data_IF_764288109842
#
_entry.id   IF_764288109842
#
_cell.length_a   1.000
_cell.length_b   1.000
_cell.length_c   1.000
_cell.angle_alpha   90.00
_cell.angle_beta   90.00
_cell.angle_gamma   90.00
#
_symmetry.space_group_name_H-M   'P 1'
#
loop_
_entity.id
_entity.type
_entity.pdbx_description
1 polymer ?
#
# COMPACT_ATOMS: atom_id res chain seq x y z
N UNK A 1 43.91 -6.27 28.22
CA UNK A 1 42.95 -5.83 29.03
C UNK A 1 42.12 -3.96 28.24
N UNK A 2 43.12 -3.22 27.64
CA UNK A 2 42.49 -2.45 26.94
C UNK A 2 41.94 -3.11 25.32
N UNK A 3 42.93 -4.14 24.84
CA UNK A 3 42.09 -4.59 23.22
C UNK A 3 41.42 -5.28 23.51
N UNK A 4 40.79 -6.03 24.90
CA UNK A 4 39.53 -6.86 25.05
C UNK A 4 38.31 -5.98 24.97
N UNK A 5 38.43 -4.79 25.55
CA UNK A 5 37.13 -3.99 25.96
C UNK A 5 36.91 -3.13 24.71
N UNK A 6 37.73 -3.17 23.66
CA UNK A 6 37.64 -2.06 22.32
C UNK A 6 37.06 -2.78 21.52
N UNK A 7 37.03 -4.03 21.95
CA UNK A 7 36.53 -5.12 20.79
C UNK A 7 35.08 -5.43 20.89
N UNK A 8 34.69 -5.98 22.46
CA UNK A 8 33.30 -5.81 23.01
C UNK A 8 32.51 -4.56 22.33
N UNK A 9 33.29 -3.28 22.40
CA UNK A 9 32.56 -2.00 22.33
C UNK A 9 31.81 -2.04 20.89
N UNK A 10 32.54 -2.82 20.06
CA UNK A 10 32.87 -2.79 18.69
C UNK A 10 31.60 -3.44 18.32
N UNK A 11 31.42 -4.66 19.39
CA UNK A 11 30.24 -5.71 18.85
C UNK A 11 29.32 -5.09 19.20
N UNK A 12 29.24 -4.29 20.57
CA UNK A 12 28.16 -3.77 20.91
C UNK A 12 27.36 -2.89 20.17
N UNK A 13 28.15 -2.01 19.58
CA UNK A 13 27.89 -0.69 18.48
C UNK A 13 27.34 -1.56 17.04
N UNK A 14 27.89 -1.93 16.78
CA UNK A 14 27.78 -2.95 15.90
C UNK A 14 25.98 -4.13 16.08
N UNK A 15 25.80 -4.78 16.75
CA UNK A 15 24.26 -4.79 17.37
C UNK A 15 23.11 -3.82 17.31
N UNK A 16 24.03 -2.71 18.22
CA UNK A 16 22.78 -1.39 18.14
C UNK A 16 22.47 -1.15 16.87
N UNK A 17 23.83 -0.79 15.79
CA UNK A 17 23.41 -0.47 14.40
C UNK A 17 22.59 -1.67 13.81
N UNK A 18 23.11 -2.66 14.11
CA UNK A 18 21.94 -3.43 13.19
C UNK A 18 20.64 -4.02 13.21
N UNK A 19 20.47 -3.85 14.75
CA UNK A 19 18.74 -3.67 15.42
C UNK A 19 18.27 -2.49 14.72
N UNK A 20 19.03 -1.34 14.62
CA UNK A 20 17.90 0.16 14.64
C UNK A 20 17.69 -0.05 12.57
N UNK A 21 18.67 -0.78 12.12
CA UNK A 21 18.19 -0.45 10.51
C UNK A 21 17.32 -2.11 10.62
N UNK A 22 16.86 -2.80 11.27
CA UNK A 22 16.22 -3.48 10.90
C UNK A 22 15.25 -3.25 11.48
N UNK A 23 14.94 -2.33 12.49
CA UNK A 23 12.93 -1.71 12.98
C UNK A 23 12.89 -0.93 11.88
N UNK A 24 14.27 0.18 11.79
CA UNK A 24 13.87 1.16 10.14
C UNK A 24 13.58 0.74 9.08
N UNK A 25 13.99 -0.59 8.62
CA UNK A 25 13.68 -1.00 7.13
C UNK A 25 12.17 -1.65 7.57
N UNK A 26 11.46 -2.21 8.67
CA UNK A 26 10.51 -2.43 9.30
C UNK A 26 8.78 -1.45 8.89
N UNK A 27 9.69 -0.14 9.37
CA UNK A 27 8.91 1.05 9.21
C UNK A 27 9.10 1.85 8.15
N UNK A 28 9.71 1.62 7.59
CA UNK A 28 9.74 2.17 5.97
C UNK A 28 8.86 1.05 5.31
N UNK A 29 8.79 0.34 4.86
CA UNK A 29 7.76 -0.39 4.57
C UNK A 29 6.43 -0.25 4.80
N UNK A 30 6.59 0.10 5.93
CA UNK A 30 4.77 0.24 6.70
C UNK A 30 4.18 1.24 5.67
N UNK A 31 5.36 2.61 5.59
CA UNK A 31 4.97 3.80 5.59
C UNK A 31 4.93 4.11 3.96
N UNK A 32 5.72 3.32 3.21
CA UNK A 32 5.53 3.04 2.00
C UNK A 32 3.84 2.15 1.93
N UNK A 33 3.21 1.25 2.11
CA UNK A 33 2.05 0.83 2.45
C UNK A 33 1.28 1.79 2.22
N UNK A 34 1.52 2.40 3.69
CA UNK A 34 -0.02 3.65 3.92
C UNK A 34 0.37 4.68 3.26
N UNK A 35 1.38 4.84 2.69
CA UNK A 35 1.12 6.12 1.45
C UNK A 35 0.59 5.40 -0.10
N UNK A 36 0.74 4.27 -0.21
CA UNK A 36 0.46 3.76 -1.48
C UNK A 36 -1.50 3.51 -1.23
N UNK A 37 -1.74 2.98 -0.14
CA UNK A 37 -3.22 2.65 0.42
C UNK A 37 -4.12 3.83 0.49
N UNK A 38 -3.31 5.32 0.78
CA UNK A 38 -4.00 6.22 1.13
C UNK A 38 -4.30 7.10 -0.11
N UNK A 39 -3.22 7.03 -0.94
CA UNK A 39 -2.78 7.25 -2.69
C UNK A 39 -4.11 6.77 -2.97
N UNK A 40 -4.04 5.50 -3.14
CA UNK A 40 -5.20 4.55 -4.05
C UNK A 40 -6.86 4.81 -3.38
N UNK A 41 -6.39 5.38 -2.16
CA UNK A 41 -7.88 5.12 -1.16
C UNK A 41 -8.90 6.84 -2.30
N UNK A 42 -7.89 8.19 -2.47
CA UNK A 42 -7.95 9.27 -2.94
C UNK A 42 -8.37 9.14 -4.71
N UNK A 43 -7.61 8.13 -5.34
CA UNK A 43 -7.88 8.00 -6.32
C UNK A 43 -9.33 7.24 -6.18
N UNK A 44 -9.63 6.48 -5.63
CA UNK A 44 -11.17 5.98 -5.81
C UNK A 44 -11.94 6.74 -5.44
N UNK A 45 -11.91 7.50 -4.36
CA UNK A 45 -13.24 8.74 -3.84
C UNK A 45 -13.11 9.44 -6.05
N UNK A 46 -12.21 9.89 -5.74
CA UNK A 46 -11.92 10.98 -7.22
C UNK A 46 -12.86 9.97 -8.55
N UNK A 47 -12.68 8.91 -8.78
CA UNK A 47 -13.01 8.20 -9.50
C UNK A 47 -14.67 8.19 -9.11
N UNK A 48 -14.93 7.40 -8.53
CA UNK A 48 -16.32 7.41 -7.92
C UNK A 48 -17.39 9.01 -7.80
N UNK A 49 -16.54 9.78 -7.37
CA UNK A 49 -17.28 11.16 -7.61
C UNK A 49 -17.23 10.96 -9.22
N UNK A 50 -16.28 11.37 -10.10
CA UNK A 50 -16.93 11.12 -11.42
C UNK A 50 -18.22 10.61 -11.86
N UNK A 51 -18.37 9.78 -11.58
CA UNK A 51 -19.55 8.64 -11.64
C UNK A 51 -20.45 8.98 -11.14
N UNK A 52 -20.85 9.80 -10.21
CA UNK A 52 -21.70 10.51 -9.42
C UNK A 52 -22.16 9.46 -8.33
N UNK A 53 -21.27 8.11 -8.32
CA UNK A 53 -21.07 7.31 -7.35
C UNK A 53 -20.66 7.78 -5.68
N UNK A 54 -21.22 7.55 -4.12
CA UNK A 54 -20.83 7.52 -3.44
C UNK A 54 -19.84 5.91 -2.88
N UNK A 55 -18.38 6.75 -2.29
CA UNK A 55 -17.99 5.61 -2.06
C UNK A 55 -17.98 5.47 -0.81
N UNK A 56 -18.42 4.57 0.13
CA UNK A 56 -18.64 4.07 1.12
C UNK A 56 -16.96 3.88 2.23
N UNK A 57 -16.45 3.29 1.57
CA UNK A 57 -14.87 3.46 2.05
C UNK A 57 -14.36 2.00 0.74
N UNK A 58 -13.20 2.04 1.21
CA UNK A 58 -12.15 1.14 0.06
C UNK A 58 -11.17 0.00 1.62
N UNK A 59 -11.80 -1.12 1.25
CA UNK A 59 -10.59 -1.95 2.23
C UNK A 59 -9.79 -2.57 1.62
N UNK A 60 -8.49 -2.98 2.32
CA UNK A 60 -7.58 -3.59 1.40
C UNK A 60 -7.05 -4.94 2.06
N UNK A 61 -6.27 -5.81 2.12
CA UNK A 61 -5.57 -6.95 2.11
C UNK A 61 -4.53 -7.17 1.99
N UNK A 62 -3.43 -7.75 2.90
CA UNK A 62 -1.83 -7.69 2.19
C UNK A 62 -1.41 -9.24 2.51
N UNK A 63 -1.00 -9.84 1.28
CA UNK A 63 -0.68 -11.16 1.35
C UNK A 63 0.57 -11.43 0.20
N UNK A 64 1.36 -11.89 0.46
CA UNK A 64 2.82 -11.93 -0.59
C UNK A 64 3.25 -10.67 -0.51
N UNK A 65 3.12 -9.28 -0.40
CA UNK A 65 3.55 -8.44 -1.04
C UNK A 65 2.60 -7.96 -2.27
N UNK A 66 1.24 -8.56 -2.20
CA UNK A 66 -0.13 -8.22 -2.56
C UNK A 66 -0.66 -7.28 -2.13
N UNK A 67 -0.91 -5.94 -2.50
CA UNK A 67 -2.30 -5.09 -1.78
C UNK A 67 -3.58 -6.02 -2.75
N UNK A 68 -4.32 -6.17 -2.13
CA UNK A 68 -6.05 -6.38 -2.51
C UNK A 68 -7.07 -5.48 -2.35
N UNK A 69 -7.30 -4.39 -2.95
CA UNK A 69 -8.20 -3.26 -2.99
C UNK A 69 -9.66 -4.17 -2.75
N UNK A 70 -10.72 -3.60 -1.98
CA UNK A 70 -12.13 -4.16 -1.86
C UNK A 70 -13.08 -2.90 -1.86
N UNK A 71 -13.12 -2.43 -2.58
CA UNK A 71 -14.16 -0.97 -2.83
C UNK A 71 -15.46 -1.37 -2.47
N UNK A 72 -15.64 -0.67 -1.41
CA UNK A 72 -17.49 -0.32 -1.03
C UNK A 72 -18.42 1.01 -1.40
N UNK A 73 -19.57 0.36 -1.95
CA UNK A 73 -20.26 1.38 -2.38
C UNK A 73 -21.65 1.45 -1.22
N UNK A 74 -22.19 2.81 -1.33
CA UNK A 74 -23.59 2.83 -0.85
C UNK A 74 -24.38 2.58 -1.95
N UNK A 75 -25.60 1.56 -1.36
CA UNK A 75 -26.82 1.47 -2.41
C UNK A 75 -27.83 2.35 -2.39
N UNK A 76 -28.74 2.75 -2.97
CA UNK A 76 -29.71 3.23 -3.40
C UNK A 76 -30.68 3.26 -1.25
N UNK A 77 -30.11 2.38 -0.67
CA UNK A 77 -31.09 2.28 0.90
C UNK A 77 -29.67 2.63 1.80
N UNK A 78 -28.68 3.06 0.91
CA UNK A 78 -27.21 3.49 1.81
C UNK A 78 -26.66 2.47 2.61
N UNK A 79 -26.69 1.17 2.17
CA UNK A 79 -25.92 0.05 2.58
C UNK A 79 -24.81 0.13 1.73
N UNK A 80 -23.87 -0.54 2.68
CA UNK A 80 -22.23 -0.72 2.13
C UNK A 80 -22.23 -2.13 1.49
N UNK A 81 -22.22 -2.16 -0.34
CA UNK A 81 -22.07 -2.99 -1.02
C UNK A 81 -21.12 -3.28 -1.51
N UNK A 82 -20.70 -4.19 -2.13
CA UNK A 82 -19.16 -4.28 -2.70
C UNK A 82 -19.16 -3.97 -4.34
N UNK A 83 -18.19 -2.86 -4.88
CA UNK A 83 -18.16 -2.52 -6.38
C UNK A 83 -18.61 -3.55 -7.05
N UNK A 84 -19.29 -3.12 -8.20
CA UNK A 84 -19.40 -3.73 -9.00
C UNK A 84 -17.62 -4.18 -9.63
N UNK A 85 -17.59 -5.12 -10.80
CA UNK A 85 -16.56 -5.60 -11.11
C UNK A 85 -15.82 -4.49 -12.41
N UNK A 86 -16.93 -4.01 -13.28
CA UNK A 86 -16.47 -2.96 -14.03
C UNK A 86 -16.45 -1.49 -13.09
N UNK A 87 -16.69 -1.09 -11.53
CA UNK A 87 -16.08 -0.24 -10.65
C UNK A 87 -14.87 -0.11 -10.67
N UNK A 88 -14.24 -1.98 -9.82
CA UNK A 88 -12.99 -2.48 -9.63
C UNK A 88 -12.05 -1.76 -10.89
N UNK A 89 -12.03 -1.97 -11.66
CA UNK A 89 -11.24 -1.95 -12.95
C UNK A 89 -11.24 -0.47 -12.68
N UNK A 90 -12.38 0.46 -13.43
CA UNK A 90 -12.01 2.04 -13.05
C UNK A 90 -11.47 2.39 -11.96
N UNK A 91 -11.64 2.03 -11.14
CA UNK A 91 -10.51 1.89 -9.50
C UNK A 91 -9.02 1.68 -9.80
N UNK A 92 -9.02 0.48 -10.06
CA UNK A 92 -7.36 0.11 -10.50
C UNK A 92 -6.72 0.98 -11.53
N UNK A 93 -7.48 1.31 -12.74
CA UNK A 93 -6.93 2.18 -13.99
C UNK A 93 -6.96 3.68 -13.29
N UNK A 94 -7.83 4.18 -12.24
CA UNK A 94 -7.45 5.67 -11.65
C UNK A 94 -6.11 5.03 -10.86
N UNK A 95 -6.28 4.07 -9.64
CA UNK A 95 -5.04 3.77 -9.01
C UNK A 95 -3.60 3.69 -9.43
N UNK A 96 -3.88 2.83 -10.76
CA UNK A 96 -2.70 3.06 -12.12
C UNK A 96 -2.14 4.12 -12.47
N UNK A 97 -2.67 5.00 -12.70
CA UNK A 97 -2.46 6.77 -13.04
C UNK A 97 -1.45 7.30 -11.88
N UNK A 98 -2.35 7.24 -10.94
CA UNK A 98 -1.76 7.68 -9.27
C UNK A 98 -0.42 7.75 -8.66
N UNK A 99 -0.16 5.80 -9.01
CA UNK A 99 0.92 5.17 -8.44
C UNK A 99 1.93 5.00 -9.91
N UNK A 100 1.44 5.30 -10.84
CA UNK A 100 2.40 5.37 -12.30
C UNK A 100 3.79 5.43 -12.70
N UNK A 101 4.53 6.87 -11.81
CA UNK A 101 6.20 6.41 -11.98
C UNK A 101 6.88 4.97 -11.09
N UNK A 102 5.77 4.22 -10.54
CA UNK A 102 6.69 2.84 -10.31
C UNK A 102 5.97 1.73 -10.83
N UNK A 103 5.14 1.77 -11.73
CA UNK A 103 4.88 0.41 -12.56
C UNK A 103 5.55 -0.19 -13.15
N UNK A 104 5.96 -1.61 -12.92
CA UNK A 104 7.42 -2.72 -13.86
C UNK A 104 6.41 -3.28 -14.54
N UNK A 105 4.64 -3.33 -14.37
CA UNK A 105 3.98 -4.37 -15.40
C UNK A 105 2.49 -4.17 -15.58
N UNK A 106 2.43 -4.58 -16.63
CA UNK A 106 1.49 -4.85 -17.67
C UNK A 106 0.34 -5.95 -17.11
N UNK A 107 -0.47 -5.84 -15.53
CA UNK A 107 -1.64 -6.59 -15.35
C UNK A 107 -2.51 -5.76 -15.28
N UNK A 108 -3.95 -5.80 -16.36
CA UNK A 108 -4.52 -5.27 -16.47
C UNK A 108 -5.60 -4.69 -14.80
N UNK A 109 -5.09 -5.53 -13.64
CA UNK A 109 -5.76 -5.59 -12.68
C UNK A 109 -4.81 -5.32 -11.56
N UNK A 110 -3.51 -4.79 -11.91
CA UNK A 110 -2.48 -4.43 -10.82
C UNK A 110 -1.47 -3.64 -11.22
N UNK A 111 -1.12 -3.44 -10.04
CA UNK A 111 -0.28 -1.94 -10.26
C UNK A 111 1.20 -2.58 -9.33
N UNK A 112 2.17 -1.95 -9.80
CA UNK A 112 3.62 -2.70 -8.55
C UNK A 112 3.53 -0.81 -8.68
N UNK A 113 4.00 -0.71 -7.42
CA UNK A 113 4.92 0.79 -6.77
C UNK A 113 5.22 0.29 -5.65
N UNK A 114 6.19 0.78 -5.21
CA UNK A 114 7.22 0.84 -3.94
C UNK A 114 7.55 -0.94 -3.84
N UNK A 115 7.31 -1.74 -2.81
CA UNK A 115 7.80 -2.99 -2.25
C UNK A 115 6.43 -3.52 -2.63
N UNK A 116 5.35 -3.16 -2.88
CA UNK A 116 4.07 -3.63 -3.20
C UNK A 116 3.41 -3.90 -4.44
N UNK A 117 2.35 -4.87 -4.75
CA UNK A 117 1.52 -5.10 -5.82
C UNK A 117 -0.21 -4.66 -5.77
N UNK A 118 -0.13 -3.89 -5.90
CA UNK A 118 -1.43 -3.54 -5.70
C UNK A 118 -2.81 -3.63 -6.83
N UNK A 119 -3.58 -4.74 -6.23
CA UNK A 119 -4.86 -4.70 -7.31
C UNK A 119 -6.00 -4.29 -6.80
N UNK A 120 -7.17 -4.39 -7.48
CA UNK A 120 -8.55 -4.18 -6.85
C UNK A 120 -9.18 -5.53 -7.45
#
# INVERSE_FOLDING_TARGET
MRAQASVEYIFIVAFLVTLAVVVMIGVLRETELNLGVGTARMAAFEQAGTERITLAGMDYSVSNGIVSFRPQLYDAAGQSVGASEAMRQRITMRVKQVLAPYSQTENIYCVTATNYRYCA
#
